data_IF_704888832933
#
_entry.id   IF_704888832933
#
_cell.length_a   1.000
_cell.length_b   1.000
_cell.length_c   1.000
_cell.angle_alpha   90.00
_cell.angle_beta   90.00
_cell.angle_gamma   90.00
#
_symmetry.space_group_name_H-M   'P 1'
#
loop_
_entity.id
_entity.type
_entity.pdbx_description
1 polymer ?
#
# COMPACT_ATOMS: atom_id res chain seq x y z
N UNK A 1 -69.77 -5.11 31.12
CA UNK A 1 -68.77 -5.57 30.28
C UNK A 1 -68.79 -4.58 29.67
N UNK A 2 -67.06 -3.99 29.87
CA UNK A 2 -65.62 -4.32 29.93
C UNK A 2 -64.77 -4.46 28.56
N UNK A 3 -63.85 -4.10 27.88
CA UNK A 3 -63.18 -3.55 28.66
C UNK A 3 -62.09 -2.67 27.78
N UNK A 4 -61.55 -1.50 28.15
CA UNK A 4 -60.71 -0.22 28.09
C UNK A 4 -58.90 -1.36 27.66
N UNK A 5 -58.23 -1.56 26.46
CA UNK A 5 -56.75 -2.02 26.61
C UNK A 5 -56.00 -0.72 25.57
N UNK A 6 -55.09 -0.52 26.12
CA UNK A 6 -54.47 0.40 25.62
C UNK A 6 -52.57 -0.18 25.44
N UNK A 7 -51.80 0.36 24.71
CA UNK A 7 -50.72 0.29 24.06
C UNK A 7 -50.17 -0.44 22.90
N UNK A 8 -49.36 0.67 22.68
CA UNK A 8 -48.40 0.68 21.45
C UNK A 8 -47.80 -0.79 21.56
N UNK A 9 -47.28 -1.35 19.93
CA UNK A 9 -46.36 -2.09 19.95
C UNK A 9 -45.36 -1.38 18.11
N UNK A 10 -44.45 -0.08 18.03
CA UNK A 10 -43.21 -0.06 16.96
C UNK A 10 -42.76 -1.19 16.65
N UNK A 11 -43.04 -1.99 15.95
CA UNK A 11 -42.14 -3.06 15.23
C UNK A 11 -40.80 -2.47 14.88
N UNK A 12 -40.01 -2.82 15.50
CA UNK A 12 -38.52 -2.20 15.04
C UNK A 12 -37.85 -3.01 14.20
N UNK A 13 -37.91 -3.47 13.09
CA UNK A 13 -37.35 -3.89 12.24
C UNK A 13 -35.87 -4.09 11.93
N UNK A 14 -35.20 -4.32 13.11
CA UNK A 14 -33.56 -3.97 13.30
C UNK A 14 -33.02 -5.23 14.07
N UNK A 15 -33.85 -6.66 13.93
CA UNK A 15 -33.33 -7.47 14.51
C UNK A 15 -32.43 -8.11 13.67
N UNK A 16 -31.25 -8.03 12.78
CA UNK A 16 -30.56 -8.54 12.24
C UNK A 16 -30.16 -9.79 13.13
N UNK A 17 -30.35 -11.70 12.39
CA UNK A 17 -29.96 -12.37 13.37
C UNK A 17 -28.24 -12.26 13.63
N UNK A 18 -28.56 -12.90 14.91
CA UNK A 18 -26.47 -13.33 15.91
C UNK A 18 -25.88 -13.97 14.97
N UNK A 19 -26.31 -14.70 13.80
CA UNK A 19 -25.55 -15.37 13.10
C UNK A 19 -24.95 -14.23 12.00
N UNK A 20 -25.34 -13.64 11.61
CA UNK A 20 -24.68 -12.21 10.80
C UNK A 20 -24.16 -11.09 11.39
N UNK A 21 -24.43 -11.48 13.37
CA UNK A 21 -23.83 -10.25 14.24
C UNK A 21 -22.17 -11.16 14.30
N UNK A 22 -22.12 -12.54 13.96
CA UNK A 22 -20.61 -13.20 15.01
C UNK A 22 -19.68 -13.51 13.64
N UNK A 23 -19.41 -12.70 12.28
CA UNK A 23 -18.77 -13.22 11.70
C UNK A 23 -18.10 -11.86 10.29
N UNK A 24 -18.74 -10.56 10.97
CA UNK A 24 -18.03 -9.56 10.07
C UNK A 24 -17.22 -8.68 11.26
N UNK A 25 -15.86 -8.97 11.11
CA UNK A 25 -15.20 -7.88 11.94
C UNK A 25 -15.18 -6.60 10.43
N UNK A 26 -15.46 -5.97 10.42
CA UNK A 26 -15.76 -4.73 9.68
C UNK A 26 -14.33 -4.78 8.90
N UNK A 27 -13.58 -4.89 8.22
CA UNK A 27 -12.61 -4.79 7.67
C UNK A 27 -12.50 -4.30 6.32
N UNK A 28 -11.18 -3.34 5.90
CA UNK A 28 -11.12 -2.58 4.70
C UNK A 28 -10.25 -4.20 3.94
N UNK A 29 -10.77 -4.28 2.91
CA UNK A 29 -9.86 -5.19 2.04
C UNK A 29 -8.75 -4.11 1.50
N UNK A 30 -7.65 -5.51 1.56
CA UNK A 30 -6.57 -4.91 1.18
C UNK A 30 -5.91 -5.83 -0.20
N UNK A 31 -5.63 -5.48 -1.05
CA UNK A 31 -4.80 -5.86 -2.23
C UNK A 31 -3.81 -5.00 -2.89
N UNK A 32 -2.83 -5.72 -3.44
CA UNK A 32 -1.48 -5.34 -4.06
C UNK A 32 -1.77 -5.35 -5.33
N UNK A 33 -1.25 -4.40 -6.17
CA UNK A 33 -1.26 -4.36 -7.26
C UNK A 33 0.24 -4.01 -7.74
N UNK A 34 0.64 -4.91 -8.83
CA UNK A 34 1.53 -4.75 -9.63
C UNK A 34 1.38 -4.74 -11.60
N UNK A 35 2.48 -4.05 -12.20
CA UNK A 35 2.63 -3.76 -13.23
C UNK A 35 4.27 -4.02 -13.74
N UNK A 36 4.66 -5.32 -14.43
CA UNK A 36 5.85 -5.08 -14.89
C UNK A 36 6.40 -4.03 -15.75
N UNK A 37 7.57 -3.08 -15.47
CA UNK A 37 7.95 -2.27 -16.04
C UNK A 37 9.09 -2.71 -16.97
N UNK A 38 9.20 -2.23 -17.98
CA UNK A 38 10.27 -2.36 -19.23
C UNK A 38 10.72 -3.92 -19.53
N UNK A 39 11.81 -3.66 -20.44
CA UNK A 39 11.88 -5.34 -21.00
C UNK A 39 12.47 -6.42 -20.13
N UNK A 40 11.76 -7.65 -19.75
CA UNK A 40 11.92 -8.67 -19.47
C UNK A 40 13.99 -8.72 -19.77
N UNK A 41 14.34 -8.67 -19.10
CA UNK A 41 15.66 -9.48 -18.69
C UNK A 41 16.13 -10.39 -18.26
N UNK A 42 16.70 -11.78 -18.46
CA UNK A 42 17.12 -13.17 -17.16
C UNK A 42 17.98 -12.15 -16.10
N UNK A 43 16.50 -12.86 -14.71
CA UNK A 43 16.92 -12.70 -13.52
C UNK A 43 17.01 -10.62 -13.26
N UNK A 44 16.19 -10.18 -14.00
CA UNK A 44 15.77 -9.14 -13.46
C UNK A 44 14.38 -8.44 -14.13
N UNK A 45 13.59 -7.81 -13.23
CA UNK A 45 12.24 -7.11 -13.79
C UNK A 45 12.11 -6.10 -12.87
N UNK A 46 11.43 -5.09 -13.42
CA UNK A 46 11.52 -3.61 -12.68
C UNK A 46 9.92 -3.52 -12.36
N UNK A 47 8.98 -3.60 -11.37
CA UNK A 47 7.90 -3.25 -10.98
C UNK A 47 7.55 -1.87 -10.76
N UNK A 48 6.45 -1.51 -10.73
CA UNK A 48 5.51 -0.15 -9.91
C UNK A 48 4.61 -0.97 -9.35
N UNK A 49 4.34 -0.66 -7.99
CA UNK A 49 3.53 -1.48 -7.20
C UNK A 49 2.15 -0.35 -6.28
N UNK A 50 1.66 -0.74 -6.36
CA UNK A 50 0.33 0.18 -5.14
C UNK A 50 -0.36 -0.66 -4.45
N UNK A 51 -0.58 -0.38 -3.00
CA UNK A 51 -1.95 -1.03 -2.33
C UNK A 51 -3.37 -0.22 -1.94
N UNK A 52 -4.17 -1.46 -2.71
CA UNK A 52 -5.78 -0.49 -2.63
C UNK A 52 -6.37 -1.38 -1.13
N UNK A 53 -6.88 -0.07 -0.71
CA UNK A 53 -7.87 -0.28 0.14
C UNK A 53 -9.60 -0.21 0.44
N UNK A 54 -10.07 -0.49 0.86
CA UNK A 54 -11.70 -0.93 0.18
C UNK A 54 -11.29 0.26 -1.24
N UNK A 55 -10.73 -0.86 -2.55
CA UNK A 55 -10.76 -0.07 -3.97
C UNK A 55 -10.41 1.14 -4.18
N UNK A 56 -9.60 2.13 -2.67
CA UNK A 56 -9.29 3.37 -3.20
C UNK A 56 -7.41 2.86 -3.39
N UNK A 57 -6.91 3.04 -4.66
CA UNK A 57 -5.60 3.19 -5.08
C UNK A 57 -4.87 3.82 -3.77
N UNK A 58 -3.40 3.12 -3.29
CA UNK A 58 -2.54 4.72 -2.68
C UNK A 58 -1.34 3.67 -3.51
N UNK A 59 -0.57 5.02 -3.94
CA UNK A 59 0.70 4.98 -4.89
C UNK A 59 1.79 5.99 -4.48
N UNK A 60 2.82 5.78 -4.23
CA UNK A 60 4.34 6.75 -4.31
C UNK A 60 4.47 7.01 -5.31
N UNK A 61 4.93 8.46 -5.74
CA UNK A 61 5.50 8.82 -6.78
C UNK A 61 6.15 10.44 -6.58
N UNK A 62 6.56 10.50 -7.37
CA UNK A 62 7.44 12.51 -6.93
C UNK A 62 6.75 13.71 -6.89
N UNK A 63 4.64 13.53 -7.03
CA UNK A 63 4.08 14.33 -6.32
C UNK A 63 3.60 13.80 -4.73
N UNK A 64 4.63 13.18 -3.87
CA UNK A 64 4.02 11.88 -3.01
C UNK A 64 3.63 10.96 -3.03
N UNK A 65 2.70 10.55 -2.16
CA UNK A 65 1.67 9.93 -1.53
C UNK A 65 0.28 10.33 -2.59
N UNK A 66 -0.21 9.36 -3.77
CA UNK A 66 -1.59 9.94 -4.29
C UNK A 66 -2.77 8.35 -4.39
N UNK A 67 -3.76 9.22 -4.26
CA UNK A 67 -4.72 8.25 -3.92
C UNK A 67 -6.03 8.16 -5.58
N UNK A 68 -6.52 7.48 -5.78
CA UNK A 68 -7.42 6.99 -6.93
C UNK A 68 -8.09 5.76 -6.83
N UNK A 69 -9.02 5.76 -7.92
CA UNK A 69 -10.20 4.92 -7.21
C UNK A 69 -10.24 3.87 -8.48
N UNK A 70 -9.35 3.92 -9.87
CA UNK A 70 -9.32 3.08 -10.85
C UNK A 70 -7.67 2.57 -11.14
N UNK A 71 -6.93 2.30 -10.17
CA UNK A 71 -5.45 2.12 -10.48
C UNK A 71 -4.90 2.65 -11.34
N UNK A 72 -5.32 4.57 -11.20
CA UNK A 72 -4.67 5.19 -12.33
C UNK A 72 -3.18 5.32 -12.64
N UNK A 73 -2.36 4.84 -11.65
CA UNK A 73 -1.34 4.79 -11.88
C UNK A 73 -0.88 3.39 -12.59
N UNK A 74 -1.10 2.69 -12.49
CA UNK A 74 -0.96 1.61 -13.19
C UNK A 74 -1.77 1.69 -15.25
N UNK A 75 -2.91 2.26 -15.29
CA UNK A 75 -3.42 2.49 -16.51
C UNK A 75 -2.71 2.87 -17.37
N UNK A 76 -1.56 3.76 -17.03
CA UNK A 76 -1.12 4.57 -17.80
C UNK A 76 0.21 3.47 -18.39
N UNK A 77 0.41 2.54 -17.41
CA UNK A 77 1.85 1.57 -18.09
C UNK A 77 1.16 0.57 -18.85
N UNK A 78 2.12 0.56 -19.68
CA UNK A 78 1.81 -1.04 -20.44
C UNK A 78 1.73 -1.88 -20.36
N UNK A 79 0.47 -2.74 -20.46
CA UNK A 79 0.03 -3.84 -19.56
C UNK A 79 -0.61 -3.50 -18.20
N UNK A 80 -0.79 -2.67 -17.46
CA UNK A 80 -1.36 -2.27 -16.49
C UNK A 80 -2.71 -2.18 -15.65
N UNK A 81 -3.12 -2.89 -14.82
CA UNK A 81 -2.25 -3.23 -13.84
C UNK A 81 -1.79 -5.13 -14.39
N UNK A 82 -0.72 -5.33 -14.49
CA UNK A 82 -0.49 -7.21 -14.61
C UNK A 82 -1.08 -7.95 -13.71
N UNK A 83 -1.18 -7.82 -12.23
CA UNK A 83 -1.53 -8.36 -11.59
C UNK A 83 -2.25 -7.45 -10.50
N UNK A 84 -3.48 -8.13 -9.85
CA UNK A 84 -3.87 -7.80 -8.45
C UNK A 84 -4.05 -8.93 -7.78
N UNK A 85 -3.02 -8.61 -6.13
CA UNK A 85 -3.72 -9.87 -5.56
C UNK A 85 -4.41 -9.11 -3.76
N UNK A 86 -5.15 -10.25 -3.42
CA UNK A 86 -5.73 -10.08 -2.05
C UNK A 86 -4.59 -10.09 -1.13
N UNK A 87 -4.33 -9.28 -0.04
CA UNK A 87 -3.38 -9.53 0.56
C UNK A 87 -3.95 -9.88 1.81
N UNK A 88 -5.08 -9.44 2.13
CA UNK A 88 -5.75 -9.80 3.46
C UNK A 88 -7.13 -8.66 3.92
N UNK A 89 -7.11 -8.93 5.22
CA UNK A 89 -8.24 -7.62 5.86
C UNK A 89 -7.34 -7.25 7.30
N UNK A 90 -8.07 -6.00 7.43
CA UNK A 90 -7.54 -5.12 8.57
C UNK A 90 -8.43 -4.45 8.75
N UNK A 91 -8.38 -3.86 10.02
CA UNK A 91 -9.54 -2.33 10.47
C UNK A 91 -9.23 -1.43 10.46
N UNK A 92 -7.90 -0.80 9.66
CA UNK A 92 -6.88 0.12 9.68
C UNK A 92 -7.68 0.47 8.16
N UNK A 93 -8.11 2.04 8.52
CA UNK A 93 -8.25 2.79 6.92
C UNK A 93 -6.93 3.20 6.13
N UNK A 94 -7.11 3.24 4.87
CA UNK A 94 -6.30 4.35 4.12
C UNK A 94 -5.86 5.26 4.37
N UNK A 95 -7.03 5.91 4.93
CA UNK A 95 -6.73 7.51 5.29
C UNK A 95 -5.61 7.52 6.28
N UNK A 96 -5.51 6.56 7.08
CA UNK A 96 -4.66 6.52 8.34
C UNK A 96 -3.60 5.93 7.90
N UNK A 97 -3.46 4.87 7.49
CA UNK A 97 -2.27 4.42 6.93
C UNK A 97 -1.45 5.82 5.83
N UNK A 98 -2.26 6.34 5.23
CA UNK A 98 -2.13 7.26 4.24
C UNK A 98 -1.54 8.86 5.34
N UNK A 99 -2.33 8.73 6.20
CA UNK A 99 -1.53 9.99 7.27
C UNK A 99 -0.56 9.95 7.93
N UNK A 100 -0.18 8.27 8.68
CA UNK A 100 0.80 8.28 9.37
C UNK A 100 1.92 7.77 7.95
N UNK A 101 2.45 7.08 6.93
CA UNK A 101 3.29 7.38 5.90
C UNK A 101 3.63 8.32 4.95
N UNK A 102 2.39 9.92 5.35
CA UNK A 102 3.05 11.00 4.89
C UNK A 102 4.08 11.61 5.10
N UNK A 103 4.39 11.53 6.15
CA UNK A 103 5.57 12.23 6.88
C UNK A 103 6.95 11.25 6.49
N UNK A 104 7.15 10.66 6.07
CA UNK A 104 8.41 9.59 5.50
C UNK A 104 8.07 9.88 3.68
N UNK A 105 6.87 9.82 3.06
CA UNK A 105 6.74 9.86 1.98
C UNK A 105 6.08 10.89 1.18
N UNK A 106 7.15 11.86 1.64
CA UNK A 106 7.23 13.56 1.40
C UNK A 106 6.90 13.76 -1.02
N UNK A 107 6.46 14.87 -1.27
CA UNK A 107 6.47 14.92 -1.92
C UNK A 107 7.65 15.71 -2.34
N UNK A 108 8.74 15.59 -3.87
CA UNK A 108 9.90 15.92 -4.21
C UNK A 108 10.77 14.93 -3.61
N UNK A 109 10.82 13.58 -2.70
CA UNK A 109 11.40 13.14 -2.49
C UNK A 109 11.75 11.67 -2.90
N UNK A 110 10.95 11.36 -4.37
CA UNK A 110 10.66 9.93 -4.82
C UNK A 110 12.39 9.77 -5.47
N UNK A 111 12.80 8.62 -5.48
CA UNK A 111 13.67 8.34 -6.00
C UNK A 111 13.94 6.92 -6.74
N UNK A 112 13.80 6.36 -8.28
CA UNK A 112 13.85 5.46 -8.75
C UNK A 112 14.64 3.80 -7.68
N UNK A 113 15.77 4.23 -7.05
CA UNK A 113 16.49 3.38 -6.40
C UNK A 113 15.90 2.71 -4.96
N UNK A 114 16.12 4.03 -4.31
CA UNK A 114 16.27 4.29 -2.98
C UNK A 114 14.79 4.26 -2.04
N UNK A 115 13.70 4.97 -2.82
CA UNK A 115 12.65 5.56 -2.62
C UNK A 115 11.53 5.47 -3.23
N UNK A 116 10.98 4.65 -3.89
CA UNK A 116 10.34 4.39 -4.87
C UNK A 116 8.34 4.04 -4.78
N UNK A 117 7.94 3.44 -5.14
CA UNK A 117 6.59 2.76 -4.92
C UNK A 117 6.74 1.56 -4.22
N UNK A 118 7.57 0.44 -4.74
CA UNK A 118 7.64 -0.61 -3.52
C UNK A 118 8.03 -0.55 -2.54
N UNK A 119 9.15 0.38 -2.08
CA UNK A 119 9.29 1.02 -0.70
C UNK A 119 8.42 1.51 0.18
N UNK A 120 7.37 2.15 -0.35
CA UNK A 120 5.91 2.69 -0.05
C UNK A 120 5.33 1.54 0.20
N UNK A 121 4.81 0.65 -1.05
CA UNK A 121 4.32 -0.41 -1.26
C UNK A 121 4.47 -1.64 0.18
N UNK A 122 5.64 -1.93 0.79
CA UNK A 122 5.99 -2.33 1.81
C UNK A 122 6.07 -2.08 3.46
N UNK A 123 6.22 -0.72 3.07
CA UNK A 123 6.15 0.20 4.13
C UNK A 123 4.42 0.05 4.74
N UNK A 124 3.36 0.24 3.32
CA UNK A 124 1.61 0.31 3.47
C UNK A 124 1.17 -1.00 3.91
N UNK A 125 1.87 -2.03 3.42
CA UNK A 125 1.39 -3.21 3.45
C UNK A 125 2.20 -3.47 4.96
N UNK A 126 2.81 -3.77 5.54
CA UNK A 126 3.61 -3.61 6.95
C UNK A 126 2.35 -3.11 7.61
N UNK A 127 2.38 -1.57 7.88
CA UNK A 127 1.03 -1.10 8.34
C UNK A 127 -0.21 -1.57 8.57
N UNK A 128 0.00 -2.41 7.39
CA UNK A 128 -1.65 -2.16 7.32
C UNK A 128 -2.22 -3.65 7.63
N UNK A 129 -1.35 -4.75 7.56
CA UNK A 129 -1.34 -6.41 7.86
C UNK A 129 -0.31 -6.84 7.98
N UNK A 130 0.84 -6.23 8.48
CA UNK A 130 2.07 -6.36 9.14
C UNK A 130 3.02 -7.74 8.39
N UNK A 131 2.62 -7.53 7.09
CA UNK A 131 3.27 -7.94 5.59
C UNK A 131 4.35 -7.29 5.15
N UNK A 132 5.32 -7.95 4.35
CA UNK A 132 6.02 -7.52 3.69
C UNK A 132 6.10 -7.79 2.50
N UNK A 133 6.62 -6.49 1.14
CA UNK A 133 6.06 -6.74 0.08
C UNK A 133 7.00 -8.06 -0.22
N UNK A 134 7.05 -8.83 -1.06
CA UNK A 134 7.59 -10.09 -1.32
C UNK A 134 9.24 -9.65 -2.42
N UNK A 135 9.99 -9.64 -1.86
CA UNK A 135 11.74 -9.22 -1.94
C UNK A 135 11.33 -9.39 -4.37
N UNK A 136 11.08 -9.78 -4.64
CA UNK A 136 10.74 -9.94 -6.37
C UNK A 136 10.57 -8.64 -6.82
N UNK A 137 9.62 -8.37 -6.14
CA UNK A 137 9.08 -6.64 -6.46
C UNK A 137 10.22 -5.48 -6.06
N UNK A 138 11.19 -5.74 -5.08
CA UNK A 138 12.58 -4.69 -4.78
C UNK A 138 13.39 -5.08 -5.73
N UNK A 139 13.62 -5.75 -6.60
CA UNK A 139 14.86 -6.47 -7.22
C UNK A 139 15.89 -4.96 -8.03
N UNK A 140 15.14 -3.64 -8.36
CA UNK A 140 15.55 -2.73 -8.74
C UNK A 140 16.51 -1.62 -7.55
N UNK A 141 15.93 -1.70 -6.25
CA UNK A 141 16.36 -1.30 -5.28
C UNK A 141 17.53 -2.23 -4.90
N UNK A 142 17.74 -3.38 -5.16
CA UNK A 142 19.23 -4.78 -4.57
C UNK A 142 19.68 -4.38 -5.57
N UNK A 143 19.36 -3.81 -7.15
CA UNK A 143 20.69 -3.32 -8.05
C UNK A 143 21.22 -1.55 -8.01
N UNK A 144 20.68 -0.47 -6.99
CA UNK A 144 20.92 0.11 -6.69
C UNK A 144 22.02 0.46 -5.90
N UNK A 145 22.29 -0.81 -4.52
CA UNK A 145 23.35 -0.90 -3.52
C UNK A 145 24.48 -1.40 -4.45
N UNK A 146 24.19 -2.02 -5.97
CA UNK A 146 25.59 -2.60 -6.62
C UNK A 146 26.34 -1.83 -7.74
N UNK A 147 26.26 -0.34 -7.30
CA UNK A 147 25.89 1.04 -8.27
C UNK A 147 26.77 0.96 -9.44
N UNK A 148 27.96 -0.18 -9.53
CA UNK A 148 28.71 0.04 -11.09
C UNK A 148 28.32 -1.18 -11.91
N UNK A 149 27.34 -1.73 -11.60
CA UNK A 149 27.23 -2.65 -12.85
C UNK A 149 25.72 -2.60 -13.76
N UNK A 150 25.37 -1.89 -13.20
CA UNK A 150 23.97 -1.72 -13.53
C UNK A 150 23.44 -0.51 -14.27
N UNK A 151 23.88 0.70 -13.73
CA UNK A 151 23.89 2.01 -14.24
C UNK A 151 23.19 2.05 -15.83
N UNK A 152 23.35 1.35 -16.84
CA UNK A 152 23.18 1.63 -17.90
C UNK A 152 21.51 0.82 -18.13
N UNK A 153 20.92 -0.11 -17.20
CA UNK A 153 19.95 -0.51 -17.04
C UNK A 153 19.15 0.35 -16.34
N UNK A 154 19.44 1.19 -15.21
CA UNK A 154 18.91 2.17 -14.61
C UNK A 154 18.41 3.06 -15.58
N UNK A 155 19.32 3.51 -16.44
CA UNK A 155 19.36 4.37 -17.45
C UNK A 155 17.97 4.11 -17.99
N UNK A 156 18.67 2.70 -18.48
CA UNK A 156 17.54 2.08 -19.98
C UNK A 156 15.64 2.37 -19.29
N UNK A 157 15.49 1.88 -17.60
CA UNK A 157 14.08 1.94 -17.31
C UNK A 157 13.75 3.55 -17.27
N UNK A 158 14.62 4.16 -17.05
CA UNK A 158 14.03 5.55 -16.79
C UNK A 158 14.43 6.86 -18.23
N UNK A 159 14.63 6.19 -19.22
CA UNK A 159 14.75 6.58 -20.35
C UNK A 159 15.88 7.78 -20.23
N UNK A 160 16.81 7.55 -19.77
CA UNK A 160 18.30 8.19 -19.79
C UNK A 160 18.13 9.39 -18.76
N UNK A 161 17.24 9.99 -18.24
CA UNK A 161 17.10 10.94 -17.40
C UNK A 161 17.13 10.25 -15.98
N UNK A 162 17.71 9.52 -15.02
CA UNK A 162 17.61 8.97 -13.83
C UNK A 162 18.45 10.35 -13.45
N UNK A 163 18.27 10.85 -12.60
CA UNK A 163 19.17 11.44 -11.61
C UNK A 163 18.84 11.15 -10.16
N UNK A 164 19.91 10.48 -9.17
CA UNK A 164 19.46 10.66 -7.87
C UNK A 164 19.20 11.53 -6.95
N UNK A 165 18.01 11.28 -6.29
CA UNK A 165 17.46 12.07 -5.45
C UNK A 165 18.57 12.19 -3.98
N UNK A 166 18.76 13.95 -3.67
CA UNK A 166 19.69 12.97 -2.13
C UNK A 166 18.65 13.03 -1.06
N UNK A 167 17.52 13.73 -1.08
CA UNK A 167 17.01 13.51 -0.09
C UNK A 167 16.37 12.04 0.42
N UNK A 168 16.68 11.13 -0.99
CA UNK A 168 16.54 9.70 -0.59
C UNK A 168 18.17 9.00 0.16
N UNK A 169 18.94 9.33 0.78
CA UNK A 169 19.91 8.96 1.18
C UNK A 169 20.20 8.34 2.23
N UNK A 170 19.44 8.99 3.60
CA UNK A 170 18.88 8.97 4.27
C UNK A 170 17.92 7.98 4.67
N UNK A 171 17.03 7.31 3.66
CA UNK A 171 15.55 6.77 3.23
C UNK A 171 16.57 5.29 4.07
N UNK A 172 15.31 4.57 5.15
CA UNK A 172 15.16 3.44 5.25
C UNK A 172 13.90 2.67 5.59
N UNK A 173 13.73 2.16 4.30
CA UNK A 173 12.29 1.13 4.71
C UNK A 173 12.61 0.14 6.27
N UNK A 174 13.56 -0.39 6.45
CA UNK A 174 13.88 -1.55 8.06
C UNK A 174 13.42 -0.21 8.83
N UNK A 175 13.92 1.18 8.95
CA UNK A 175 13.77 1.68 10.15
C UNK A 175 12.64 2.08 10.34
N UNK A 176 11.51 2.44 9.12
CA UNK A 176 10.24 3.01 9.23
C UNK A 176 9.43 1.83 9.88
N UNK A 177 9.39 0.63 9.09
CA UNK A 177 8.93 -0.55 9.65
C UNK A 177 9.25 -1.20 11.28
N UNK A 178 10.19 -0.68 11.38
CA UNK A 178 11.03 -0.76 13.12
C UNK A 178 9.89 0.36 13.75
N UNK A 179 9.36 1.29 13.28
CA UNK A 179 9.07 2.30 13.98
C UNK A 179 7.61 2.30 13.70
N UNK A 180 6.82 1.40 13.43
CA UNK A 180 5.45 1.02 13.12
C UNK A 180 5.65 -0.13 13.88
N UNK A 181 6.61 -0.96 14.17
CA UNK A 181 6.35 -2.20 14.96
C UNK A 181 6.07 -1.94 16.41
N UNK A 182 7.12 -0.42 16.63
CA UNK A 182 7.17 0.32 18.10
C UNK A 182 5.87 1.10 18.81
N UNK A 183 5.22 1.26 17.51
CA UNK A 183 4.05 2.16 18.27
C UNK A 183 2.96 1.35 17.96
N UNK A 184 2.39 0.26 17.33
CA UNK A 184 1.51 -0.27 17.26
C UNK A 184 1.61 -1.65 18.73
N UNK A 185 3.23 -1.80 19.09
CA UNK A 185 3.39 -2.53 20.55
C UNK A 185 3.28 -1.03 21.67
N UNK A 186 3.07 0.03 21.74
CA UNK A 186 2.79 1.06 22.34
C UNK A 186 1.15 1.05 22.48
N UNK A 187 0.71 1.11 21.39
CA UNK A 187 -0.85 0.94 21.36
C UNK A 187 -1.64 -0.18 22.22
N UNK A 188 -0.71 -1.36 22.09
CA UNK A 188 -1.49 -2.59 22.64
C UNK A 188 -0.73 -2.64 23.83
N UNK A 189 -0.35 -1.52 24.99
CA UNK A 189 -0.17 -1.73 26.10
C UNK A 189 0.96 -3.04 26.88
N UNK A 190 1.83 -3.12 25.86
CA UNK A 190 3.34 -4.12 26.85
C UNK A 190 4.45 -3.47 27.27
#
# INVERSE_FOLDING_TARGET
>A
MGSSFSCEELENSDRKSAAFTTLYTQGCRIELAATPLGPKIPGIQAYHTSVVVDEIEYSFSFDGITESRDLSSHLRLPGGPGQVTYMGLTSISGKSMMSYLKAHFRRGTYDLLRKNCNSFTDCALFYLLDHRLDPKYRGLEQIGHAADKHANLVQTLSGGDYTPNPEANKFSVEAIVRQINKDKANEAGF
#
